data_IF_414099959866
#
_entry.id   IF_414099959866
#
_cell.length_a   1.000
_cell.length_b   1.000
_cell.length_c   1.000
_cell.angle_alpha   90.00
_cell.angle_beta   90.00
_cell.angle_gamma   90.00
#
_symmetry.space_group_name_H-M   'P 1'
#
loop_
_entity.id
_entity.type
_entity.pdbx_description
1 polymer ?
#
# COMPACT_ATOMS: atom_id res chain seq x y z
N UNK A 1 -13.93 -8.69 -8.81
CA UNK A 1 -13.81 -9.24 -7.55
C UNK A 1 -12.32 -8.80 -6.62
N UNK A 2 -12.56 -9.12 -5.86
CA UNK A 2 -11.26 -8.57 -4.40
C UNK A 2 -10.39 -9.98 -4.49
N UNK A 3 -8.62 -9.86 -4.54
CA UNK A 3 -8.04 -10.97 -4.53
C UNK A 3 -7.55 -10.91 -3.10
N UNK A 4 -8.16 -9.97 -2.30
CA UNK A 4 -7.99 -10.09 -0.79
C UNK A 4 -8.82 -11.01 -0.15
N UNK A 5 -9.05 -12.05 -0.52
CA UNK A 5 -9.93 -12.85 0.67
C UNK A 5 -9.36 -13.22 1.58
N UNK A 6 -10.13 -12.89 3.04
CA UNK A 6 -9.19 -13.48 3.94
C UNK A 6 -9.06 -14.98 4.43
N UNK A 7 -7.69 -15.13 4.84
CA UNK A 7 -6.78 -16.12 4.20
C UNK A 7 -6.35 -16.74 3.26
N UNK A 8 -6.57 -15.35 2.18
CA UNK A 8 -5.66 -16.21 0.27
C UNK A 8 -4.14 -15.85 1.10
N UNK A 9 -3.42 -16.45 -0.07
CA UNK A 9 -2.35 -16.64 -0.07
C UNK A 9 -1.18 -14.90 -0.09
N UNK A 10 -2.50 -14.48 -1.14
CA UNK A 10 -1.45 -13.00 -1.91
C UNK A 10 -2.43 -11.54 -0.69
N UNK A 11 -3.04 -12.38 -0.02
CA UNK A 11 -3.95 -11.18 1.29
C UNK A 11 -2.39 -11.26 2.00
N UNK A 12 -2.41 -12.24 2.31
CA UNK A 12 -0.87 -12.54 3.64
C UNK A 12 0.31 -11.66 2.80
N UNK A 13 0.39 -11.85 1.61
CA UNK A 13 1.66 -11.24 1.18
C UNK A 13 1.39 -9.89 1.08
N UNK A 14 0.31 -9.54 0.70
CA UNK A 14 0.02 -7.88 0.81
C UNK A 14 0.23 -7.45 2.07
N UNK A 15 -0.23 -7.87 3.37
CA UNK A 15 -0.49 -7.78 4.77
C UNK A 15 1.39 -7.87 4.86
N UNK A 16 2.05 -8.69 5.20
CA UNK A 16 3.48 -8.77 4.91
C UNK A 16 4.22 -7.55 4.54
N UNK A 17 3.79 -7.37 2.96
CA UNK A 17 4.61 -6.27 2.15
C UNK A 17 4.17 -5.07 3.46
N UNK A 18 3.22 -4.68 3.16
CA UNK A 18 2.31 -3.35 4.13
C UNK A 18 2.40 -3.32 4.96
N UNK A 19 2.59 -4.09 5.58
CA UNK A 19 2.40 -4.10 6.77
C UNK A 19 4.40 -4.32 7.98
N UNK A 20 5.06 -4.45 7.17
CA UNK A 20 6.43 -4.34 7.56
C UNK A 20 6.90 -2.63 7.47
N UNK A 21 6.33 -2.45 6.20
CA UNK A 21 6.70 -0.71 6.45
C UNK A 21 5.60 0.00 7.12
N UNK A 22 4.47 -0.50 7.45
CA UNK A 22 3.70 0.79 8.09
C UNK A 22 4.01 0.51 9.81
N UNK A 23 4.57 -0.67 10.19
CA UNK A 23 5.05 -0.93 11.63
C UNK A 23 3.75 -1.20 12.12
N UNK A 24 3.79 -2.17 13.57
CA UNK A 24 2.73 -2.52 14.51
C UNK A 24 2.83 -2.18 15.46
N UNK A 25 1.24 -1.51 15.78
CA UNK A 25 0.83 -1.24 17.34
C UNK A 25 0.33 -1.20 18.16
N UNK A 26 0.17 -2.34 19.18
CA UNK A 26 -1.13 -3.70 19.57
C UNK A 26 -1.63 -2.53 20.62
N UNK A 27 -1.33 -1.47 21.23
CA UNK A 27 -1.87 -0.57 22.03
C UNK A 27 -2.59 0.89 21.34
N UNK A 28 -3.54 1.40 21.22
CA UNK A 28 -3.57 2.47 20.68
C UNK A 28 -2.73 3.76 21.31
N UNK A 29 -1.73 4.51 20.54
CA UNK A 29 -1.29 5.41 21.08
C UNK A 29 -1.37 6.71 20.47
N UNK A 30 -1.47 8.45 21.10
CA UNK A 30 -1.74 9.30 19.78
C UNK A 30 -0.34 9.51 19.09
N UNK A 31 -0.61 9.66 17.64
CA UNK A 31 0.59 10.09 16.77
C UNK A 31 1.02 11.45 16.62
N UNK A 32 2.08 12.10 16.05
CA UNK A 32 2.76 13.15 16.30
C UNK A 32 1.96 14.90 16.54
N UNK A 33 0.17 14.82 15.51
CA UNK A 33 -0.67 15.25 15.95
C UNK A 33 -1.66 15.18 16.93
N UNK A 34 -1.41 13.91 17.71
CA UNK A 34 -2.49 13.46 18.58
C UNK A 34 -3.94 13.05 18.13
N UNK A 35 -3.69 12.27 17.45
CA UNK A 35 -4.50 11.29 16.60
C UNK A 35 -4.70 10.16 17.22
N UNK A 36 -5.69 9.37 17.92
CA UNK A 36 -5.23 8.25 18.12
C UNK A 36 -5.49 6.90 17.10
N UNK A 37 -3.95 6.28 17.27
CA UNK A 37 -3.68 5.62 16.09
C UNK A 37 -3.42 4.12 16.89
N UNK A 38 -3.78 2.32 15.79
CA UNK A 38 -3.28 1.91 16.62
C UNK A 38 -3.30 0.92 15.39
N UNK A 39 -2.61 -0.58 15.31
CA UNK A 39 -2.43 -1.57 14.66
C UNK A 39 -1.65 -0.94 13.58
N UNK A 40 -1.46 -1.40 12.32
CA UNK A 40 -1.10 -0.83 11.20
C UNK A 40 -1.06 0.98 10.72
N UNK A 41 -1.42 1.66 11.81
CA UNK A 41 -1.84 2.93 11.17
C UNK A 41 -3.14 2.80 11.13
N UNK A 42 -4.03 2.37 11.74
CA UNK A 42 -5.56 2.83 11.69
C UNK A 42 -6.05 3.84 12.96
N UNK A 43 -6.94 4.59 11.99
CA UNK A 43 -7.44 5.47 13.21
C UNK A 43 -8.80 6.00 13.39
N UNK A 44 -9.40 4.63 12.45
CA UNK A 44 -11.00 4.73 12.66
C UNK A 44 -11.77 4.06 13.43
N UNK A 45 -12.27 5.11 14.55
CA UNK A 45 -12.98 4.09 15.44
C UNK A 45 -11.75 4.04 16.51
N UNK A 46 -10.63 4.65 16.68
CA UNK A 46 -9.55 4.31 17.74
C UNK A 46 -9.52 5.04 18.52
N UNK A 47 -9.34 4.61 20.06
CA UNK A 47 -9.48 5.67 21.29
C UNK A 47 -8.05 4.79 21.84
N UNK A 48 -7.86 6.27 22.38
CA UNK A 48 -6.26 5.94 23.47
C UNK A 48 -7.06 4.48 24.30
N UNK A 49 -5.57 3.91 24.44
CA UNK A 49 -6.04 3.09 25.70
C UNK A 49 -6.37 1.48 25.37
N UNK A 50 -7.17 1.81 23.96
CA UNK A 50 -7.50 0.46 23.42
C UNK A 50 -6.40 -0.58 22.91
N UNK A 51 -6.62 -2.28 23.05
CA UNK A 51 -5.77 -2.98 22.86
C UNK A 51 -6.26 -4.04 21.72
N UNK A 52 -5.58 -4.60 21.01
CA UNK A 52 -5.51 -5.31 19.67
C UNK A 52 -4.36 -6.75 19.22
N UNK A 53 -5.25 -7.65 19.24
CA UNK A 53 -4.19 -8.56 18.96
C UNK A 53 -3.98 -8.44 17.24
N UNK A 54 -2.47 -9.22 17.07
CA UNK A 54 -1.90 -9.05 15.65
C UNK A 54 -2.95 -9.55 14.62
N UNK A 55 -3.78 -10.58 15.39
CA UNK A 55 -4.88 -11.16 13.90
C UNK A 55 -5.77 -9.81 13.75
N UNK A 56 -6.19 -8.94 14.77
CA UNK A 56 -7.12 -8.17 14.91
C UNK A 56 -7.03 -7.11 13.51
N UNK A 57 -5.64 -6.96 14.08
CA UNK A 57 -4.56 -6.05 13.26
C UNK A 57 -4.26 -6.02 11.89
N UNK A 58 -4.38 -7.36 11.31
CA UNK A 58 -3.80 -8.02 9.95
C UNK A 58 -5.38 -7.58 9.24
N UNK A 59 -6.80 -7.86 10.64
CA UNK A 59 -8.02 -7.57 9.63
C UNK A 59 -8.59 -6.67 8.96
N UNK A 60 -8.10 -5.84 9.98
CA UNK A 60 -7.94 -4.50 9.65
C UNK A 60 -7.29 -3.73 8.93
N UNK A 61 -5.94 -4.21 8.61
CA UNK A 61 -5.25 -3.73 7.39
C UNK A 61 -5.93 -4.13 6.28
N UNK A 62 -6.61 -5.57 6.15
CA UNK A 62 -7.35 -6.48 4.80
C UNK A 62 -7.93 -5.38 4.50
N UNK A 63 -9.38 -5.38 5.35
CA UNK A 63 -9.97 -4.05 5.34
C UNK A 63 -9.85 -2.95 4.02
N UNK A 64 -8.54 -2.18 4.80
CA UNK A 64 -8.30 -1.21 4.43
C UNK A 64 -7.37 -1.34 3.16
N UNK A 65 -6.88 -2.03 2.70
CA UNK A 65 -6.24 -2.89 1.53
C UNK A 65 -7.40 -2.89 0.72
N UNK A 66 -8.56 -3.62 1.15
CA UNK A 66 -9.51 -3.36 0.16
C UNK A 66 -9.98 -2.55 -0.63
N UNK A 67 -10.80 -1.46 0.40
CA UNK A 67 -10.94 -0.13 0.00
C UNK A 67 -10.19 0.69 -1.33
N UNK A 68 -8.85 0.44 -0.58
CA UNK A 68 -7.63 0.70 -1.61
C UNK A 68 -7.52 0.00 -3.22
N UNK A 69 -7.90 -1.18 -2.78
CA UNK A 69 -7.65 -2.13 -4.01
C UNK A 69 -8.96 -1.73 -5.01
N UNK A 70 -10.50 -1.38 -4.50
CA UNK A 70 -11.47 -0.80 -5.12
C UNK A 70 -10.86 0.53 -6.17
N UNK A 71 -10.77 1.12 -5.81
CA UNK A 71 -10.11 2.82 -6.10
C UNK A 71 -8.53 2.32 -7.17
N UNK A 72 -8.13 1.63 -7.15
CA UNK A 72 -6.62 1.22 -7.95
C UNK A 72 -7.37 0.72 -8.97
N UNK A 73 -8.01 -0.45 -8.95
CA UNK A 73 -8.77 -1.05 -9.91
C UNK A 73 -9.32 -0.13 -10.65
N UNK A 74 -10.16 0.63 -10.18
CA UNK A 74 -11.05 1.55 -10.94
C UNK A 74 -10.80 1.99 -12.60
N UNK A 75 -9.03 2.59 -11.74
CA UNK A 75 -8.45 3.27 -12.60
C UNK A 75 -7.13 2.69 -13.60
N UNK A 76 -7.60 1.10 -12.86
CA UNK A 76 -6.17 0.21 -14.04
C UNK A 76 -6.77 -0.33 -15.10
N UNK A 77 -6.15 0.00 -16.14
CA UNK A 77 -7.30 -0.56 -17.62
C UNK A 77 -6.77 -2.13 -18.34
N UNK A 78 -5.34 -2.44 -17.06
CA UNK A 78 -4.87 -3.68 -18.04
C UNK A 78 -4.83 -4.93 -16.44
N UNK A 79 -4.59 -5.99 -17.16
CA UNK A 79 -4.48 -7.17 -16.13
C UNK A 79 -2.59 -6.96 -15.58
N UNK A 80 -3.13 -6.92 -14.10
CA UNK A 80 -1.82 -7.16 -13.23
C UNK A 80 -1.54 -8.31 -12.77
N UNK A 81 -0.45 -8.83 -13.03
CA UNK A 81 -0.03 -9.92 -12.23
C UNK A 81 0.21 -9.74 -10.53
N UNK A 82 0.19 -11.41 -10.20
CA UNK A 82 0.21 -10.80 -8.35
C UNK A 82 0.90 -9.99 -7.92
N UNK A 83 2.37 -10.08 -8.27
CA UNK A 83 3.54 -9.34 -7.75
C UNK A 83 3.50 -8.08 -8.39
N UNK A 84 2.96 -7.39 -9.50
CA UNK A 84 2.52 -6.22 -9.92
C UNK A 84 1.71 -6.04 -9.19
N UNK A 85 0.34 -6.75 -8.89
CA UNK A 85 -0.61 -6.02 -8.24
C UNK A 85 -0.21 -5.75 -6.64
N UNK A 86 0.52 -6.61 -6.09
CA UNK A 86 0.83 -6.44 -4.78
C UNK A 86 1.75 -4.75 -4.66
N UNK A 87 2.57 -4.91 -5.27
CA UNK A 87 3.62 -3.99 -5.38
C UNK A 87 2.46 -2.80 -6.18
N UNK A 88 1.78 -2.60 -6.64
CA UNK A 88 0.66 -1.31 -6.99
C UNK A 88 -0.11 -1.14 -5.93
N UNK A 89 -0.36 -2.63 -5.11
CA UNK A 89 -1.34 -1.77 -3.59
C UNK A 89 -0.46 -0.97 -2.83
N UNK A 90 0.53 -1.40 -2.51
CA UNK A 90 1.23 -0.87 -1.85
C UNK A 90 1.67 0.55 -1.82
N UNK A 91 1.66 0.49 -3.14
CA UNK A 91 1.72 2.54 -3.56
C UNK A 91 0.75 2.75 -3.23
N UNK A 92 -0.49 2.25 -3.75
CA UNK A 92 -1.46 3.26 -4.00
C UNK A 92 -1.94 3.36 -2.26
N UNK A 93 -1.87 2.10 -1.25
CA UNK A 93 -2.05 2.52 -0.11
C UNK A 93 -1.20 3.44 0.84
N UNK A 94 -0.21 3.66 0.77
CA UNK A 94 0.79 5.22 0.83
C UNK A 94 0.28 6.37 0.26
N UNK A 95 0.13 6.20 -0.83
CA UNK A 95 0.30 7.44 -1.46
C UNK A 95 -1.25 8.08 -1.40
N UNK A 96 -2.55 7.19 -1.62
CA UNK A 96 -3.72 7.36 -1.71
C UNK A 96 -4.32 6.90 -3.34
N UNK A 97 -5.86 6.54 -3.50
CA UNK A 97 -6.12 6.19 -4.92
C UNK A 97 -6.30 7.63 -5.73
N UNK A 98 -6.29 8.86 -5.27
CA UNK A 98 -6.12 9.93 -6.19
C UNK A 98 -5.21 10.23 -6.76
N UNK A 99 -3.74 10.08 -5.37
CA UNK A 99 -2.48 10.16 -6.28
C UNK A 99 -2.16 8.82 -7.30
N UNK A 100 -2.30 7.63 -6.74
CA UNK A 100 -2.37 6.50 -8.00
C UNK A 100 -3.13 6.66 -9.18
N UNK A 101 -4.37 7.43 -9.14
CA UNK A 101 -5.07 7.16 -10.22
C UNK A 101 -4.62 8.90 -11.28
N UNK A 102 -4.21 9.55 -10.41
CA UNK A 102 -3.51 10.39 -11.39
C UNK A 102 -2.43 10.70 -11.82
N UNK A 103 -1.60 9.50 -11.54
CA UNK A 103 -0.14 9.80 -11.69
C UNK A 103 0.49 9.57 -13.03
N UNK A 104 1.22 9.66 -13.07
CA UNK A 104 1.99 9.70 -14.63
C UNK A 104 2.58 8.09 -14.58
N UNK A 105 2.38 7.10 -13.78
CA UNK A 105 2.58 5.94 -13.83
C UNK A 105 1.29 4.97 -14.28
N UNK A 106 0.35 5.28 -13.61
CA UNK A 106 -1.18 4.64 -14.10
C UNK A 106 -1.10 5.30 -15.37
N UNK A 107 -1.18 6.17 -16.25
CA UNK A 107 -0.48 6.61 -17.97
C UNK A 107 -0.11 5.15 -18.58
N UNK A 108 1.44 5.75 -18.31
CA UNK A 108 2.14 4.66 -18.61
C UNK A 108 1.98 3.15 -18.62
N UNK A 109 0.99 2.26 -16.83
CA UNK A 109 0.86 1.10 -17.17
C UNK A 109 -0.29 1.20 -18.15
N UNK A 110 -1.31 2.05 -18.76
CA UNK A 110 -2.43 1.82 -19.15
C UNK A 110 -2.48 1.63 -20.47
N UNK A 111 -1.11 2.58 -20.96
CA UNK A 111 -0.68 2.62 -22.65
C UNK A 111 0.05 1.40 -22.93
N UNK A 112 -0.07 0.40 -21.81
CA UNK A 112 1.22 -0.98 -22.15
C UNK A 112 2.47 -0.74 -21.76
N UNK A 113 3.40 0.31 -21.49
CA UNK A 113 4.55 0.57 -21.17
C UNK A 113 4.91 0.62 -19.52
N UNK A 114 5.00 -0.82 -19.03
CA UNK A 114 5.15 -1.89 -17.96
C UNK A 114 6.64 -1.01 -16.88
N UNK A 115 7.44 -1.35 -17.94
CA UNK A 115 8.53 -0.91 -17.26
C UNK A 115 8.83 0.77 -16.75
N UNK A 116 8.25 1.53 -17.89
CA UNK A 116 8.33 2.85 -17.69
C UNK A 116 7.44 3.27 -16.15
N UNK A 117 6.54 2.58 -16.65
CA UNK A 117 5.19 2.55 -14.97
C UNK A 117 5.78 1.71 -13.84
N UNK A 118 6.64 0.92 -13.66
CA UNK A 118 7.14 0.66 -12.47
C UNK A 118 8.23 1.56 -12.20
N UNK A 119 8.91 1.98 -12.86
CA UNK A 119 10.23 3.42 -12.82
C UNK A 119 9.71 4.17 -12.04
N UNK A 120 8.56 4.57 -12.39
CA UNK A 120 7.82 5.89 -12.06
C UNK A 120 7.98 5.73 -10.93
N UNK A 121 7.87 4.80 -10.00
CA UNK A 121 7.58 4.27 -8.85
C UNK A 121 8.84 4.92 -7.25
N UNK A 122 9.78 5.47 -7.95
CA UNK A 122 10.34 6.25 -7.78
C UNK A 122 10.78 7.37 -7.53
N UNK A 123 9.59 8.31 -8.11
CA UNK A 123 9.42 9.70 -7.80
C UNK A 123 8.71 9.80 -6.77
N UNK A 124 8.43 8.89 -6.01
CA UNK A 124 7.29 8.95 -5.24
C UNK A 124 8.45 8.18 -3.51
N UNK A 125 9.42 9.65 -3.50
CA UNK A 125 10.28 9.55 -2.23
C UNK A 125 10.24 10.82 -1.43
N UNK A 126 9.29 11.14 -1.80
CA UNK A 126 9.28 12.92 -0.50
C UNK A 126 8.11 12.93 0.39
N UNK A 127 8.28 13.33 1.11
CA UNK A 127 7.13 14.07 2.01
C UNK A 127 7.30 15.33 2.29
N UNK A 128 6.43 16.53 2.24
CA UNK A 128 6.45 17.73 2.40
C UNK A 128 7.66 18.18 1.80
N UNK A 129 8.18 17.88 0.66
CA UNK A 129 9.14 18.05 -0.18
C UNK A 129 10.75 17.61 -0.03
N UNK A 130 10.52 16.81 1.27
CA UNK A 130 11.86 16.40 1.60
C UNK A 130 11.73 14.65 1.71
N UNK A 131 13.27 14.27 0.61
CA UNK A 131 13.32 12.94 0.73
C UNK A 131 13.80 12.31 1.69
N UNK A 132 12.98 11.01 1.92
CA UNK A 132 13.03 10.29 3.33
C UNK A 132 13.41 9.17 2.71
N UNK A 133 14.36 9.08 3.59
CA UNK A 133 15.41 7.12 3.43
C UNK A 133 14.18 6.28 3.32
N UNK A 134 12.75 6.05 4.54
CA UNK A 134 12.14 4.79 4.45
C UNK A 134 11.46 5.01 3.35
N UNK A 135 10.86 5.51 2.47
CA UNK A 135 10.12 6.29 1.25
C UNK A 135 11.21 5.57 0.42
N UNK A 136 12.17 6.10 0.10
CA UNK A 136 12.75 5.40 -0.72
C UNK A 136 13.10 4.16 -1.14
N UNK A 137 13.88 3.36 -0.05
CA UNK A 137 13.79 1.98 0.98
C UNK A 137 12.18 1.12 0.26
N UNK A 138 10.80 1.95 0.44
CA UNK A 138 9.63 1.52 0.54
C UNK A 138 9.55 1.37 -1.25
N UNK A 139 9.67 2.28 -1.74
CA UNK A 139 9.64 2.40 -3.40
C UNK A 139 10.64 1.50 -4.12
N UNK A 140 12.06 1.46 -3.53
CA UNK A 140 12.75 0.27 -4.18
C UNK A 140 12.28 -0.87 -4.10
N UNK A 141 11.44 -1.79 -3.42
CA UNK A 141 11.08 -2.92 -3.12
C UNK A 141 10.02 -2.66 -3.79
N UNK A 142 8.94 -2.17 -3.43
CA UNK A 142 8.05 -2.40 -4.96
C UNK A 142 8.62 -1.91 -6.01
N UNK A 143 9.25 -1.78 -6.59
CA UNK A 143 9.89 -1.41 -8.19
C UNK A 143 10.12 -2.73 -8.26
N UNK A 144 11.03 -3.19 -7.75
CA UNK A 144 11.59 -4.71 -7.71
C UNK A 144 10.37 -5.64 -7.96
N UNK A 145 9.51 -5.83 -7.13
CA UNK A 145 8.26 -6.75 -7.16
C UNK A 145 7.21 -6.59 -8.71
N UNK A 146 7.11 -4.78 -9.05
CA UNK A 146 6.74 -4.49 -9.61
C UNK A 146 7.15 -5.34 -10.89
N UNK A 147 8.57 -5.20 -11.00
CA UNK A 147 9.37 -5.29 -12.51
C UNK A 147 9.50 -6.88 -12.78
N UNK A 148 9.14 -8.02 -11.48
CA UNK A 148 9.38 -8.97 -11.89
C UNK A 148 8.15 -9.74 -13.20
N UNK A 149 8.95 -10.86 -14.24
CA UNK A 149 8.07 -10.81 -15.06
C UNK A 149 8.40 -10.05 -16.47
N UNK A 150 8.85 -8.75 -16.39
CA UNK A 150 8.92 -7.79 -17.49
C UNK A 150 10.63 -8.34 -18.17
N UNK A 151 10.09 -8.42 -19.20
CA UNK A 151 11.62 -8.64 -20.08
C UNK A 151 12.13 -7.52 -19.99
#
# INVERSE_FOLDING_TARGET
>A
MSRLKKGSAIAAVCCALVGGFEGLRLVAYADPVGIPTACFGETKGIKLGMRFTRQECEGMLIESLMSHERGMMACTKVDLPDDRYTALLSFTYNVGVGNYCGSTLVKKLNAGDVRGACDQLMRWTRAKGIELPGLVKRRAAERELCLKGVA
#
